data_IF_936807940457
#
_entry.id   IF_936807940457
#
_cell.length_a   1.000
_cell.length_b   1.000
_cell.length_c   1.000
_cell.angle_alpha   90.00
_cell.angle_beta   90.00
_cell.angle_gamma   90.00
#
_symmetry.space_group_name_H-M   'P 1'
#
loop_
_entity.id
_entity.type
_entity.pdbx_description
1 polymer ?
#
# COMPACT_ATOMS: atom_id res chain seq x y z
N UNK A 1 -4.10 -4.40 19.75
CA UNK A 1 -4.31 -5.34 17.87
C UNK A 1 -6.09 -5.90 18.23
N UNK A 2 -6.46 -6.10 19.44
CA UNK A 2 -7.45 -7.04 19.29
C UNK A 2 -8.87 -5.97 18.95
N UNK A 3 -8.54 -4.38 19.13
CA UNK A 3 -9.78 -3.65 18.64
C UNK A 3 -9.91 -3.33 17.26
N UNK A 4 -8.59 -3.39 16.98
CA UNK A 4 -8.37 -3.42 15.05
C UNK A 4 -8.96 -4.54 14.50
N UNK A 5 -8.91 -5.86 15.11
CA UNK A 5 -9.04 -7.09 14.41
C UNK A 5 -10.36 -7.17 14.60
N UNK A 6 -11.42 -6.16 16.05
CA UNK A 6 -12.69 -6.78 16.59
C UNK A 6 -13.37 -5.13 15.01
N UNK A 7 -12.67 -4.30 14.55
CA UNK A 7 -13.21 -3.07 13.68
C UNK A 7 -13.53 -4.36 12.15
N UNK A 8 -12.24 -4.87 11.68
CA UNK A 8 -11.93 -5.83 10.49
C UNK A 8 -13.13 -6.81 10.21
N UNK A 9 -13.67 -6.66 8.84
CA UNK A 9 -14.40 -8.04 8.50
C UNK A 9 -13.80 -8.68 6.95
N UNK A 10 -13.84 -9.76 6.51
CA UNK A 10 -13.16 -10.08 5.35
C UNK A 10 -14.51 -9.62 4.23
N UNK A 11 -15.12 -9.83 4.61
CA UNK A 11 -15.94 -9.07 3.18
C UNK A 11 -16.46 -7.58 2.94
N UNK A 12 -15.69 -6.55 3.89
CA UNK A 12 -15.94 -5.14 3.87
C UNK A 12 -14.29 -4.38 4.38
N UNK A 13 -13.11 -5.84 4.53
CA UNK A 13 -11.75 -5.39 4.80
C UNK A 13 -10.75 -5.97 3.91
N UNK A 14 -10.08 -4.86 3.19
CA UNK A 14 -9.24 -5.49 2.37
C UNK A 14 -7.53 -4.67 2.82
N UNK A 15 -6.60 -5.58 2.81
CA UNK A 15 -5.23 -6.13 3.11
C UNK A 15 -4.60 -5.66 1.92
N UNK A 16 -3.77 -4.64 1.85
CA UNK A 16 -2.90 -4.12 0.51
C UNK A 16 -1.60 -4.98 1.06
N UNK A 17 -1.32 -6.04 0.50
CA UNK A 17 0.01 -7.21 0.63
C UNK A 17 -0.53 -8.21 -0.85
N UNK A 18 1.28 -8.56 -1.32
CA UNK A 18 1.28 -9.31 -2.16
C UNK A 18 1.50 -10.72 -1.51
N UNK A 19 0.59 -11.57 -0.97
CA UNK A 19 0.46 -12.44 -0.57
C UNK A 19 0.79 -14.03 -2.00
N UNK A 20 0.97 -15.21 -1.58
CA UNK A 20 0.59 -15.98 -2.18
C UNK A 20 -0.80 -16.25 -2.66
N UNK A 21 -1.75 -15.88 -2.08
CA UNK A 21 -3.14 -15.72 -2.32
C UNK A 21 -3.87 -14.25 -2.93
N UNK A 22 -3.00 -13.55 -3.03
CA UNK A 22 -3.54 -11.77 -3.09
C UNK A 22 -4.24 -12.30 -4.52
N UNK A 23 -5.05 -11.20 -4.38
CA UNK A 23 -5.68 -11.33 -5.74
C UNK A 23 -5.22 -9.75 -6.17
N UNK A 24 -5.29 -9.73 -7.73
CA UNK A 24 -5.02 -8.00 -8.42
C UNK A 24 -5.82 -7.39 -8.02
N UNK A 25 -5.93 -6.20 -7.47
CA UNK A 25 -6.62 -4.94 -6.99
C UNK A 25 -7.83 -4.75 -8.48
N UNK A 26 -7.21 -4.79 -9.54
CA UNK A 26 -7.35 -3.73 -10.65
C UNK A 26 -8.45 -5.16 -11.17
N UNK A 27 -8.49 -6.34 -11.17
CA UNK A 27 -9.91 -7.31 -11.48
C UNK A 27 -10.76 -7.32 -10.54
N UNK A 28 -10.99 -6.84 -9.66
CA UNK A 28 -11.89 -6.70 -8.26
C UNK A 28 -12.33 -5.73 -8.23
N UNK A 29 -12.43 -4.61 -9.35
CA UNK A 29 -12.43 -2.80 -8.61
C UNK A 29 -13.80 -3.13 -8.13
N UNK A 30 -15.23 -3.09 -9.38
CA UNK A 30 -16.58 -2.79 -8.54
C UNK A 30 -16.49 -3.75 -7.29
N UNK A 31 -16.37 -4.89 -7.37
CA UNK A 31 -16.34 -5.74 -6.19
C UNK A 31 -16.24 -5.14 -5.03
N UNK A 32 -15.39 -5.08 -5.06
CA UNK A 32 -14.21 -4.44 -3.75
C UNK A 32 -14.97 -3.02 -3.44
N UNK A 33 -14.90 -1.97 -4.40
CA UNK A 33 -15.60 -0.58 -4.18
C UNK A 33 -16.60 -0.38 -3.46
N UNK A 34 -17.51 -1.79 -4.06
CA UNK A 34 -19.15 -1.89 -3.16
C UNK A 34 -18.95 -2.18 -1.99
N UNK A 35 -17.98 -2.61 -1.47
CA UNK A 35 -18.41 -3.04 0.25
C UNK A 35 -17.08 -2.86 1.18
N UNK A 36 -16.12 -2.24 0.47
CA UNK A 36 -14.72 -1.92 0.91
C UNK A 36 -15.35 -0.54 2.49
N UNK A 37 -14.73 -1.14 3.61
CA UNK A 37 -14.98 0.05 4.66
C UNK A 37 -13.60 0.25 5.33
N UNK A 38 -12.80 -0.64 5.27
CA UNK A 38 -11.51 -0.55 6.05
C UNK A 38 -10.36 -1.00 4.58
N UNK A 39 -9.22 -0.30 4.46
CA UNK A 39 -8.34 -0.36 3.94
C UNK A 39 -7.21 -0.74 4.79
N UNK A 40 -6.55 -1.58 5.01
CA UNK A 40 -5.54 -1.62 5.60
C UNK A 40 -4.13 -2.24 4.97
N UNK A 41 -3.36 -0.96 5.61
CA UNK A 41 -1.81 -1.17 4.70
C UNK A 41 -0.85 -1.37 5.75
N UNK A 42 0.38 -2.20 5.89
CA UNK A 42 1.68 -2.04 7.05
C UNK A 42 2.49 -1.13 6.65
N UNK A 43 2.59 -0.23 7.04
CA UNK A 43 3.90 0.45 7.09
C UNK A 43 5.04 -0.22 7.30
N UNK A 44 5.94 -0.46 6.80
CA UNK A 44 7.33 -0.54 6.80
C UNK A 44 7.94 -1.33 5.87
N UNK A 45 8.97 -1.74 5.94
CA UNK A 45 10.04 -2.74 5.55
C UNK A 45 9.61 -4.14 4.58
N UNK A 46 9.67 -4.36 3.76
CA UNK A 46 8.85 -6.28 3.02
C UNK A 46 9.31 -7.19 4.34
N UNK A 47 10.07 -6.84 5.30
CA UNK A 47 11.14 -7.30 6.40
C UNK A 47 9.54 -7.68 7.22
N UNK A 48 9.60 -5.85 7.95
CA UNK A 48 8.44 -5.74 8.79
C UNK A 48 7.45 -5.81 8.48
N UNK A 49 6.92 -5.86 7.23
CA UNK A 49 5.42 -5.99 7.01
C UNK A 49 5.19 -7.70 7.23
N UNK A 50 5.94 -8.56 6.53
CA UNK A 50 6.12 -9.95 7.16
C UNK A 50 5.77 -10.04 8.32
N UNK A 51 6.95 -9.54 9.25
CA UNK A 51 7.00 -10.21 10.56
C UNK A 51 5.52 -9.40 11.25
N UNK A 52 4.84 -8.30 10.89
CA UNK A 52 3.74 -8.13 11.14
C UNK A 52 2.61 -9.13 11.15
N UNK A 53 2.40 -9.70 9.87
CA UNK A 53 1.52 -10.97 9.04
C UNK A 53 2.14 -12.09 9.93
N UNK A 54 3.29 -12.32 10.33
CA UNK A 54 3.63 -13.56 11.02
C UNK A 54 2.95 -13.47 12.70
N UNK A 55 3.08 -12.26 13.12
CA UNK A 55 2.72 -12.15 14.34
C UNK A 55 1.27 -11.91 14.46
N UNK A 56 0.41 -11.54 13.85
CA UNK A 56 -1.12 -11.48 13.84
C UNK A 56 -1.71 -12.32 13.14
N UNK A 57 -2.24 -13.81 13.12
CA UNK A 57 -2.68 -14.44 12.20
C UNK A 57 -4.13 -14.11 11.62
N UNK A 58 -4.63 -13.39 12.39
CA UNK A 58 -5.83 -12.65 11.70
C UNK A 58 -5.49 -12.21 10.23
N UNK A 59 -5.02 -11.66 10.20
CA UNK A 59 -5.02 -10.51 9.26
C UNK A 59 -4.23 -11.52 7.94
N UNK A 60 -4.09 -13.21 7.76
CA UNK A 60 -4.16 -14.32 7.09
C UNK A 60 -5.56 -14.53 6.58
N UNK A 61 -6.53 -14.10 8.06
CA UNK A 61 -7.89 -14.42 7.32
C UNK A 61 -8.68 -12.84 6.25
N UNK A 62 -7.87 -12.24 6.17
CA UNK A 62 -8.54 -10.94 5.07
C UNK A 62 -7.92 -10.93 3.97
N UNK A 63 -8.98 -11.02 2.67
CA UNK A 63 -8.72 -11.00 1.75
C UNK A 63 -7.40 -9.81 1.45
N UNK A 64 -6.69 -10.63 0.72
CA UNK A 64 -5.19 -9.61 -0.02
C UNK A 64 -5.32 -9.37 -0.91
N UNK A 65 -4.89 -7.96 -1.70
CA UNK A 65 -4.67 -7.71 -3.01
C UNK A 65 -3.32 -6.79 -2.99
N UNK A 66 -2.72 -7.31 -4.29
CA UNK A 66 -1.46 -6.41 -5.00
C UNK A 66 -2.22 -6.14 -6.25
N UNK A 67 -1.02 -5.24 -6.57
CA UNK A 67 -1.24 -4.60 -7.77
C UNK A 67 -0.28 -4.66 -9.19
N UNK A 68 -1.10 -5.65 -10.34
CA UNK A 68 -0.37 -6.15 -11.49
C UNK A 68 -0.59 -4.67 -12.46
N UNK A 69 -0.52 -3.76 -12.20
CA UNK A 69 -0.39 -2.98 -13.12
C UNK A 69 -0.04 -1.52 -12.38
N UNK A 70 0.86 -1.59 -11.56
CA UNK A 70 0.86 -1.04 -10.17
C UNK A 70 1.91 0.46 -11.25
N UNK A 71 2.15 1.33 -10.79
CA UNK A 71 2.51 2.76 -11.31
C UNK A 71 4.56 2.69 -11.02
N UNK A 72 5.26 3.25 -11.94
CA UNK A 72 6.41 3.07 -11.64
C UNK A 72 6.18 4.28 -10.26
N UNK A 73 7.20 4.34 -9.07
CA UNK A 73 7.24 4.56 -7.72
C UNK A 73 8.23 6.32 -8.14
N UNK A 74 7.31 7.18 -7.31
CA UNK A 74 7.98 8.40 -7.02
C UNK A 74 8.80 8.80 -6.47
N UNK A 75 8.92 8.37 -5.32
CA UNK A 75 9.49 8.17 -3.88
C UNK A 75 11.00 8.10 -4.38
N UNK A 76 11.80 8.97 -4.14
CA UNK A 76 13.16 9.05 -4.30
C UNK A 76 13.78 8.46 -2.70
N UNK A 77 13.52 8.66 -2.02
CA UNK A 77 14.02 8.67 -0.85
C UNK A 77 14.13 6.86 -0.37
N UNK A 78 15.05 6.06 -0.94
CA UNK A 78 14.80 4.86 -0.16
C UNK A 78 16.27 4.10 -0.95
N UNK A 79 16.46 3.24 0.17
CA UNK A 79 17.49 2.13 -0.76
C UNK A 79 16.91 0.72 -0.97
N UNK A 80 16.35 0.50 -2.84
CA UNK A 80 15.63 0.27 -2.75
C UNK A 80 16.04 0.00 -4.89
N UNK A 81 16.37 -0.93 -5.08
CA UNK A 81 16.32 -1.01 -6.71
C UNK A 81 14.62 -1.40 -7.62
N UNK A 82 13.73 -1.87 -6.59
CA UNK A 82 12.46 -2.45 -7.14
C UNK A 82 11.58 -1.01 -7.20
N UNK A 83 11.54 -1.12 -9.01
CA UNK A 83 10.82 0.25 -9.81
C UNK A 83 9.40 0.17 -9.14
N UNK A 84 8.79 -0.88 -8.95
CA UNK A 84 7.08 -0.90 -8.38
C UNK A 84 7.20 -1.15 -7.28
N UNK A 85 8.38 -0.85 -6.16
CA UNK A 85 8.44 -0.72 -4.77
C UNK A 85 7.49 0.71 -4.30
N UNK A 86 6.28 0.90 -4.28
CA UNK A 86 5.81 1.76 -3.87
C UNK A 86 5.81 2.41 -2.55
N UNK A 87 5.28 3.58 -2.11
CA UNK A 87 5.75 4.03 -0.71
C UNK A 87 4.03 3.25 -0.01
N UNK A 88 4.39 3.90 1.17
CA UNK A 88 2.92 3.81 1.86
C UNK A 88 1.82 4.56 1.42
N UNK A 89 2.10 5.45 0.99
CA UNK A 89 1.16 6.83 0.17
C UNK A 89 0.92 6.45 -1.13
N UNK A 90 2.24 6.13 -1.69
CA UNK A 90 1.53 5.63 -3.26
C UNK A 90 0.71 5.06 -3.54
N UNK A 91 1.04 3.93 -2.80
CA UNK A 91 -0.22 2.89 -2.25
C UNK A 91 -1.31 2.67 -2.36
N UNK A 92 -1.65 3.60 -1.24
CA UNK A 92 -2.74 3.83 -0.76
C UNK A 92 -3.63 4.94 -1.68
N UNK A 93 -2.90 5.71 -2.57
CA UNK A 93 -3.21 6.73 -3.38
C UNK A 93 -3.71 5.96 -5.07
N UNK A 94 -3.28 4.73 -5.22
CA UNK A 94 -2.98 3.82 -6.05
C UNK A 94 -4.35 3.21 -6.03
N UNK A 95 -4.65 2.51 -4.70
CA UNK A 95 -5.96 2.09 -4.44
C UNK A 95 -6.93 2.89 -4.65
N UNK A 96 -7.05 4.28 -3.76
CA UNK A 96 -7.86 5.11 -3.89
C UNK A 96 -8.67 5.39 -5.46
N UNK A 97 -7.55 6.01 -5.97
CA UNK A 97 -8.03 6.24 -7.64
C UNK A 97 -8.14 5.14 -8.18
N UNK A 98 -8.15 3.58 -8.24
CA UNK A 98 -8.17 2.77 -8.85
C UNK A 98 -9.58 2.24 -8.48
N UNK A 99 -10.14 2.11 -7.46
CA UNK A 99 -11.19 1.79 -6.62
C UNK A 99 -12.35 3.01 -6.84
N UNK A 100 -12.10 3.57 -6.43
CA UNK A 100 -13.16 4.82 -6.60
C UNK A 100 -12.60 6.14 -7.40
N UNK A 101 -11.98 6.20 -7.99
CA UNK A 101 -11.80 7.24 -9.01
C UNK A 101 -11.49 8.88 -8.38
N UNK A 102 -10.81 8.67 -7.32
CA UNK A 102 -10.74 9.78 -6.29
C UNK A 102 -9.25 10.54 -7.22
N UNK A 103 -9.06 11.92 -6.97
CA UNK A 103 -8.04 12.68 -7.74
C UNK A 103 -7.54 12.29 -6.53
N UNK A 104 -5.97 11.66 -7.13
CA UNK A 104 -4.87 11.17 -6.12
C UNK A 104 -4.10 12.54 -6.30
N UNK A 105 -3.75 13.23 -6.96
CA UNK A 105 -2.06 14.08 -7.62
C UNK A 105 -2.28 14.89 -6.21
N UNK A 106 -2.97 15.03 -5.69
CA UNK A 106 -2.56 16.17 -4.44
C UNK A 106 -1.46 15.53 -3.78
N UNK A 107 -1.84 13.90 -3.29
CA UNK A 107 -0.50 13.32 -2.54
C UNK A 107 0.56 13.03 -3.19
N UNK A 108 0.38 13.08 -4.66
CA UNK A 108 2.11 13.09 -5.14
C UNK A 108 2.78 14.15 -4.98
N UNK A 109 1.95 15.71 -5.25
CA UNK A 109 2.53 16.74 -5.17
C UNK A 109 3.09 17.11 -3.66
N UNK A 110 2.49 16.70 -2.72
CA UNK A 110 3.07 16.71 -1.65
C UNK A 110 4.18 15.67 -0.81
N UNK A 111 3.72 14.54 -1.61
CA UNK A 111 5.26 13.60 -1.76
C UNK A 111 6.28 14.26 -2.35
N UNK A 112 6.24 15.05 -3.61
CA UNK A 112 7.55 15.68 -4.25
C UNK A 112 7.73 16.91 -3.37
N UNK A 113 6.87 17.76 -2.75
CA UNK A 113 6.92 18.79 -1.90
C UNK A 113 8.14 18.44 -0.82
N UNK A 114 7.87 17.32 -0.42
CA UNK A 114 8.51 16.69 1.31
C UNK A 114 9.70 16.19 0.89
N UNK A 115 9.76 15.88 -0.36
CA UNK A 115 11.34 14.99 -1.09
C UNK A 115 11.97 16.32 -1.45
N UNK A 116 11.93 17.51 -1.96
CA UNK A 116 12.51 18.60 -2.51
C UNK A 116 12.73 19.32 -0.96
N UNK A 117 12.09 19.38 -0.13
CA UNK A 117 12.83 19.81 0.88
C UNK A 117 13.46 18.80 1.85
N UNK A 118 13.68 17.27 1.60
CA UNK A 118 14.93 16.86 2.26
C UNK A 118 16.25 16.74 2.50
N UNK A 119 16.64 17.19 3.77
CA UNK A 119 17.88 17.58 4.31
C UNK A 119 18.76 16.41 4.77
N UNK A 120 18.59 15.16 4.76
CA UNK A 120 19.18 13.82 5.19
C UNK A 120 20.14 13.45 3.83
N UNK A 121 20.85 12.68 4.66
CA UNK A 121 22.11 11.75 3.43
C UNK A 121 21.58 11.36 1.57
N UNK A 122 22.20 11.93 1.24
CA UNK A 122 22.26 11.86 -0.58
C UNK A 122 22.58 10.50 -0.84
N UNK A 123 22.87 9.64 -0.19
CA UNK A 123 23.17 8.01 -0.21
C UNK A 123 21.61 7.66 0.15
N UNK A 124 20.97 7.95 0.54
CA UNK A 124 19.43 7.26 1.22
C UNK A 124 18.75 7.60 -0.31
N UNK A 125 18.86 8.62 -0.99
CA UNK A 125 18.51 8.56 -2.49
C UNK A 125 18.11 7.39 -3.65
N UNK A 126 17.58 7.32 -4.38
CA UNK A 126 17.79 5.54 -5.35
C UNK A 126 18.62 5.83 -5.89
N UNK A 127 19.62 4.90 -6.23
CA UNK A 127 20.05 4.83 -8.06
C UNK A 127 18.96 5.03 -8.87
N UNK A 128 19.43 6.36 -9.77
CA UNK A 128 18.75 6.29 -11.10
C UNK A 128 19.10 5.84 -11.69
#
# INVERSE_FOLDING_TARGET
>A
MERLASTCNAQSTALLYPSDNSIALESQREHIASSLKNLLVIDGSWKQAYAVLQQFPWLSSIPSFHFEQAPATQYRIRHTRIREGLSTLEATAYTLNTLYKIDTQPFIELQEAMQDNWRGPKAHQRET
#
